data_IF_110026924063
#
_entry.id   IF_110026924063
#
_cell.length_a   1.000
_cell.length_b   1.000
_cell.length_c   1.000
_cell.angle_alpha   90.00
_cell.angle_beta   90.00
_cell.angle_gamma   90.00
#
_symmetry.space_group_name_H-M   'P 1'
#
loop_
_entity.id
_entity.type
_entity.pdbx_description
1 polymer ?
#
# COMPACT_ATOMS: atom_id res chain seq x y z
N UNK A 1 -10.30 18.76 -10.82
CA UNK A 1 -9.95 17.42 -10.15
C UNK A 1 -7.93 18.03 -9.45
N UNK A 2 -7.38 18.74 -10.01
CA UNK A 2 -6.48 19.23 -9.71
C UNK A 2 -5.51 19.57 -8.29
N UNK A 3 -6.62 20.71 -8.24
CA UNK A 3 -6.54 21.30 -6.61
C UNK A 3 -7.08 20.21 -6.03
N UNK A 4 -7.76 19.26 -5.82
CA UNK A 4 -8.30 18.34 -5.18
C UNK A 4 -7.28 17.25 -4.36
N UNK A 5 -6.26 16.34 -6.13
CA UNK A 5 -5.62 15.79 -5.83
C UNK A 5 -4.26 16.34 -4.88
N UNK A 6 -3.75 17.81 -4.85
CA UNK A 6 -2.65 18.29 -4.32
C UNK A 6 -3.02 18.51 -3.04
N UNK A 7 -4.09 18.87 -2.44
CA UNK A 7 -4.86 18.60 -0.98
C UNK A 7 -4.96 17.22 -0.41
N UNK A 8 -5.04 16.72 -1.67
CA UNK A 8 -5.29 14.98 -0.78
C UNK A 8 -4.00 14.18 -0.01
N UNK A 9 -2.98 15.11 -0.98
CA UNK A 9 -1.49 14.38 -1.22
C UNK A 9 -0.95 15.15 0.08
N UNK A 10 -1.32 16.66 0.44
CA UNK A 10 -1.14 17.00 1.52
C UNK A 10 -1.32 16.52 2.52
N UNK A 11 -2.89 15.98 2.98
CA UNK A 11 -3.04 15.41 4.10
C UNK A 11 -2.77 13.91 4.43
N UNK A 12 -2.39 13.36 3.38
CA UNK A 12 -1.84 12.26 3.08
C UNK A 12 -0.61 12.02 3.56
N UNK A 13 0.77 13.50 3.80
CA UNK A 13 1.87 13.25 4.70
C UNK A 13 1.95 13.80 5.99
N UNK A 14 0.77 14.22 6.33
CA UNK A 14 0.33 14.32 7.91
C UNK A 14 0.52 12.95 8.49
N UNK A 15 1.06 12.89 9.52
CA UNK A 15 1.72 12.01 10.42
C UNK A 15 0.42 11.54 11.37
N UNK A 16 -0.64 12.28 11.43
CA UNK A 16 -1.76 11.90 12.43
C UNK A 16 -3.01 11.15 12.16
N UNK A 17 -2.72 9.56 12.51
CA UNK A 17 -3.19 8.66 12.76
C UNK A 17 -5.00 8.94 12.63
N UNK A 18 -5.50 9.56 12.78
CA UNK A 18 -6.79 10.27 12.83
C UNK A 18 -7.36 11.13 11.20
N UNK A 19 -6.25 11.96 10.76
CA UNK A 19 -6.47 12.57 9.88
C UNK A 19 -6.19 11.60 8.56
N UNK A 20 -4.82 11.31 8.40
CA UNK A 20 -4.11 10.10 7.52
C UNK A 20 -5.09 9.19 7.20
N UNK A 21 -5.73 8.46 8.64
CA UNK A 21 -6.65 7.58 8.04
C UNK A 21 -7.95 8.05 6.77
N UNK A 22 -7.98 9.14 7.51
CA UNK A 22 -10.09 9.56 6.68
C UNK A 22 -8.67 10.18 5.14
N UNK A 23 -7.64 10.90 4.98
CA UNK A 23 -7.45 11.13 3.76
C UNK A 23 -7.03 9.78 2.89
N UNK A 24 -6.07 8.55 3.42
CA UNK A 24 -5.94 7.30 2.51
C UNK A 24 -7.47 6.70 2.10
N UNK A 25 -8.57 7.02 3.01
CA UNK A 25 -9.84 6.05 2.85
C UNK A 25 -10.30 7.40 1.72
N UNK A 26 -10.40 8.58 1.72
CA UNK A 26 -10.81 9.50 0.95
C UNK A 26 -9.83 9.49 -1.07
N UNK A 27 -8.44 9.45 -0.68
CA UNK A 27 -7.80 9.02 -1.79
C UNK A 27 -8.44 7.84 -2.51
N UNK A 28 -8.54 6.82 -2.01
CA UNK A 28 -9.00 5.54 -2.39
C UNK A 28 -9.78 5.65 -3.07
N UNK A 29 -11.11 6.23 -2.67
CA UNK A 29 -12.56 6.90 -3.28
C UNK A 29 -12.92 7.12 -4.31
N UNK A 30 -11.97 8.58 -3.89
CA UNK A 30 -11.48 9.76 -4.93
C UNK A 30 -10.82 8.67 -6.12
N UNK A 31 -9.57 8.00 -6.70
CA UNK A 31 -9.25 6.97 -7.60
C UNK A 31 -10.72 6.21 -8.14
N UNK A 32 -11.17 5.56 -7.32
CA UNK A 32 -12.28 4.65 -7.73
C UNK A 32 -13.29 5.37 -8.37
N UNK A 33 -13.20 6.69 -8.15
CA UNK A 33 -14.66 7.35 -8.93
C UNK A 33 -13.72 8.00 -10.48
N UNK A 34 -12.49 8.53 -9.85
CA UNK A 34 -12.35 9.13 -11.24
C UNK A 34 -12.30 7.69 -12.13
N UNK A 35 -11.80 6.68 -12.11
CA UNK A 35 -11.60 5.57 -13.30
C UNK A 35 -10.25 5.61 -14.20
N UNK A 36 -9.63 7.01 -14.08
CA UNK A 36 -8.35 7.08 -15.14
C UNK A 36 -7.13 6.22 -14.50
N UNK A 37 -6.24 5.75 -15.30
CA UNK A 37 -4.74 5.67 -15.20
C UNK A 37 -4.43 6.74 -15.22
N UNK A 38 -3.21 7.26 -14.34
CA UNK A 38 -2.13 7.92 -14.55
C UNK A 38 -1.09 8.00 -13.84
N UNK A 39 0.06 7.49 -14.31
CA UNK A 39 1.07 7.44 -13.37
C UNK A 39 1.52 8.93 -12.65
N UNK A 40 1.54 9.92 -13.05
CA UNK A 40 1.47 11.16 -12.53
C UNK A 40 0.91 11.53 -11.20
N UNK A 41 -0.79 11.05 -11.07
CA UNK A 41 -1.70 11.07 -10.38
C UNK A 41 -0.99 9.60 -9.16
N UNK A 42 -0.37 8.69 -9.50
CA UNK A 42 -0.39 7.71 -8.62
C UNK A 42 1.15 7.94 -7.87
N UNK A 43 2.24 8.45 -8.52
CA UNK A 43 3.14 9.19 -8.02
C UNK A 43 3.31 10.26 -6.99
N UNK A 44 1.99 10.66 -7.17
CA UNK A 44 2.09 12.16 -6.10
C UNK A 44 1.26 11.41 -4.97
N UNK A 45 0.58 10.09 -4.93
CA UNK A 45 0.00 9.71 -3.95
C UNK A 45 1.27 8.72 -3.23
N UNK A 46 2.09 7.98 -4.19
CA UNK A 46 3.19 7.39 -3.51
C UNK A 46 4.08 8.20 -3.10
N UNK A 47 4.38 9.09 -3.16
CA UNK A 47 5.29 9.78 -2.50
C UNK A 47 4.94 10.17 -1.46
N UNK A 48 3.59 10.67 -1.12
CA UNK A 48 3.07 10.73 0.33
C UNK A 48 2.89 9.65 1.00
N UNK A 49 2.60 8.77 0.33
CA UNK A 49 2.13 7.41 1.45
C UNK A 49 3.29 6.77 2.03
N UNK A 50 4.28 6.87 0.46
CA UNK A 50 5.42 5.44 0.87
C UNK A 50 6.22 6.28 2.38
N UNK A 51 6.26 7.14 2.81
CA UNK A 51 7.69 7.59 3.63
C UNK A 51 7.11 6.89 4.98
N UNK A 52 5.56 7.06 4.99
CA UNK A 52 5.00 6.97 6.46
C UNK A 52 4.75 5.20 6.63
N UNK A 53 4.03 4.75 5.21
CA UNK A 53 3.97 3.46 4.94
C UNK A 53 5.65 2.20 5.83
N UNK A 54 6.63 3.30 5.39
CA UNK A 54 8.13 2.48 5.65
C UNK A 54 8.28 2.51 6.71
N UNK A 55 7.92 3.84 7.40
CA UNK A 55 8.51 4.09 9.13
C UNK A 55 8.03 3.41 9.78
N UNK A 56 8.72 2.28 10.70
CA UNK A 56 8.22 1.81 12.25
C UNK A 56 7.89 2.21 12.84
N UNK A 57 8.26 3.11 13.14
CA UNK A 57 8.07 4.47 14.45
C UNK A 57 6.81 4.75 14.33
N UNK A 58 5.92 4.81 13.27
CA UNK A 58 4.23 5.41 13.21
C UNK A 58 3.41 4.04 13.38
N UNK A 59 2.33 4.43 13.80
CA UNK A 59 1.30 3.82 14.49
C UNK A 59 1.24 2.50 12.94
N UNK A 60 0.80 1.31 13.42
CA UNK A 60 0.33 0.35 12.29
C UNK A 60 -0.97 0.62 12.18
N UNK A 61 -1.89 0.86 13.20
CA UNK A 61 -2.82 1.64 12.29
C UNK A 61 -2.96 2.37 11.31
N UNK A 62 -2.30 3.72 11.15
CA UNK A 62 -2.17 4.29 9.87
C UNK A 62 -1.41 3.60 8.87
N UNK A 63 -0.29 3.17 9.04
CA UNK A 63 0.05 2.07 8.30
C UNK A 63 -0.28 0.91 7.51
N UNK A 64 -1.73 0.55 8.25
CA UNK A 64 -2.58 -0.41 7.55
C UNK A 64 -3.79 0.61 6.76
N UNK A 65 -3.84 1.44 7.24
CA UNK A 65 -4.41 2.10 6.35
C UNK A 65 -3.98 2.99 4.93
N UNK A 66 -2.85 3.52 4.62
CA UNK A 66 -1.93 3.52 3.76
C UNK A 66 -1.36 2.40 3.22
N UNK A 67 -1.25 1.15 3.25
CA UNK A 67 -0.88 -0.05 3.11
C UNK A 67 -2.22 -0.57 1.93
N UNK A 68 -3.34 -0.16 2.43
CA UNK A 68 -4.47 -0.32 1.70
C UNK A 68 -4.69 0.18 0.63
N UNK A 69 -4.71 1.46 0.97
CA UNK A 69 -4.72 2.75 0.07
C UNK A 69 -3.72 2.68 -1.59
N UNK A 70 -2.32 2.59 -0.64
CA UNK A 70 -1.69 2.61 -1.65
C UNK A 70 -1.97 1.21 -2.73
N UNK A 71 -2.11 0.18 -2.39
CA UNK A 71 -2.47 -0.78 -3.45
C UNK A 71 -3.96 -0.23 -4.01
N UNK A 72 -4.87 0.03 -3.53
CA UNK A 72 -6.02 0.28 -4.59
C UNK A 72 -5.60 1.14 -5.65
N UNK A 73 -4.84 2.25 -5.20
CA UNK A 73 -4.21 3.33 -6.06
C UNK A 73 -3.64 2.75 -6.89
N UNK A 74 -2.54 2.34 -6.74
CA UNK A 74 -1.95 1.32 -7.35
C UNK A 74 -2.36 0.65 -8.59
N UNK A 75 -3.45 -0.04 -8.09
CA UNK A 75 -4.01 -0.94 -8.94
C UNK A 75 -5.34 -0.53 -10.01
N UNK A 76 -5.61 0.86 -9.83
CA UNK A 76 -6.19 1.88 -10.59
C UNK A 76 -5.67 2.61 -11.00
N UNK A 77 -4.91 3.55 -11.00
CA UNK A 77 -4.06 4.47 -11.57
C UNK A 77 -2.39 4.19 -11.75
N UNK A 78 -1.63 3.62 -11.62
CA UNK A 78 -0.50 3.05 -12.42
C UNK A 78 -0.54 2.19 -13.32
N UNK A 79 -0.12 2.38 -14.37
CA UNK A 79 0.26 1.63 -15.52
C UNK A 79 2.13 1.40 -15.68
N UNK A 80 3.11 1.78 -15.21
CA UNK A 80 3.93 1.25 -14.99
C UNK A 80 4.31 0.12 -14.25
N UNK A 81 4.30 -1.07 -14.67
CA UNK A 81 4.30 -2.41 -14.10
C UNK A 81 5.94 -2.61 -13.41
N UNK A 82 7.24 -1.55 -13.57
CA UNK A 82 7.74 -1.75 -12.77
C UNK A 82 7.96 -0.55 -11.24
N UNK A 83 7.14 0.41 -11.32
CA UNK A 83 6.43 0.76 -10.11
C UNK A 83 5.94 -0.06 -9.27
N UNK A 84 5.17 -0.88 -10.18
CA UNK A 84 3.83 -1.88 -9.35
C UNK A 84 4.57 -3.06 -8.95
N UNK A 85 5.59 -3.60 -9.38
CA UNK A 85 6.37 -4.27 -8.90
C UNK A 85 7.34 -3.76 -7.67
N UNK A 86 7.66 -2.59 -7.62
CA UNK A 86 8.13 -2.05 -6.51
C UNK A 86 7.63 -1.65 -5.25
N UNK A 87 6.76 -1.18 -5.51
CA UNK A 87 5.18 -1.49 -4.31
C UNK A 87 5.19 -2.90 -3.56
N UNK A 88 4.99 -4.11 -4.56
CA UNK A 88 4.87 -5.44 -4.36
C UNK A 88 5.88 -5.62 -3.57
N UNK A 89 7.18 -5.66 -4.05
CA UNK A 89 7.74 -5.41 -2.94
C UNK A 89 8.11 -4.97 -1.55
N UNK A 90 7.98 -3.48 -1.37
CA UNK A 90 7.86 -2.89 -0.38
C UNK A 90 6.33 -3.61 0.37
N UNK A 91 5.42 -3.87 0.17
CA UNK A 91 4.38 -4.52 1.06
C UNK A 91 4.89 -5.84 0.99
N UNK A 92 5.59 -6.86 0.36
CA UNK A 92 6.18 -7.80 1.20
C UNK A 92 7.19 -7.89 2.15
N UNK A 93 7.75 -6.61 2.02
CA UNK A 93 8.88 -6.48 3.93
C UNK A 93 8.01 -6.47 4.41
N UNK A 94 6.48 -5.91 4.60
CA UNK A 94 5.86 -5.49 5.60
C UNK A 94 5.62 -6.77 5.95
N UNK A 95 4.57 -7.55 5.43
CA UNK A 95 4.07 -9.09 6.17
C UNK A 95 4.80 -10.12 5.92
N UNK A 96 6.47 -10.30 5.31
CA UNK A 96 7.21 -11.23 5.46
C UNK A 96 7.72 -11.46 7.13
N UNK A 97 6.96 -10.10 7.74
CA UNK A 97 7.35 -10.68 9.56
C UNK A 97 6.89 -11.60 10.28
N UNK A 98 5.46 -11.86 9.49
CA UNK A 98 4.89 -12.62 9.93
C UNK A 98 5.09 -14.40 9.54
N UNK A 99 5.85 -14.45 8.60
CA UNK A 99 6.79 -15.56 8.40
C UNK A 99 7.14 -16.21 9.23
N UNK A 100 7.22 -18.16 9.64
CA UNK A 100 8.00 -19.00 10.75
C UNK A 100 9.11 -18.36 10.72
N UNK A 101 9.80 -18.50 12.07
CA UNK A 101 11.31 -18.26 12.28
C UNK A 101 11.26 -19.36 12.14
N UNK A 102 13.05 -19.39 11.83
CA UNK A 102 14.03 -20.77 11.75
C UNK A 102 12.96 -22.14 12.43
N UNK A 103 12.55 -21.63 13.83
CA UNK A 103 12.04 -22.64 14.62
C UNK A 103 10.45 -23.56 14.44
N UNK A 104 10.16 -22.98 12.93
CA UNK A 104 8.62 -23.63 12.31
C UNK A 104 7.37 -22.56 13.04
N UNK A 105 7.99 -21.79 14.11
CA UNK A 105 7.31 -21.44 15.23
C UNK A 105 6.93 -19.69 14.88
N UNK A 106 5.56 -19.08 14.36
CA UNK A 106 4.41 -17.83 13.90
C UNK A 106 5.07 -17.08 15.41
N UNK A 107 5.81 -15.66 14.71
CA UNK A 107 6.25 -14.87 15.86
C UNK A 107 4.60 -14.43 16.19
N UNK A 108 4.69 -14.39 17.62
CA UNK A 108 3.66 -13.24 18.54
C UNK A 108 3.84 -12.32 18.24
N UNK A 109 2.33 -11.42 17.28
CA UNK A 109 2.38 -10.40 16.66
C UNK A 109 1.08 -9.55 17.27
N UNK A 110 0.49 -8.59 17.67
CA UNK A 110 -0.32 -7.70 18.58
C UNK A 110 -1.08 -7.62 17.10
N UNK A 111 -2.58 -6.91 17.71
CA UNK A 111 -3.65 -7.38 16.65
C UNK A 111 -3.06 -6.29 15.33
N UNK A 112 -2.96 -5.13 15.84
CA UNK A 112 -2.75 -3.96 15.19
C UNK A 112 -1.86 -4.15 13.94
N UNK A 113 -0.71 -5.25 14.11
CA UNK A 113 0.51 -5.52 13.17
C UNK A 113 0.07 -6.47 12.76
N UNK A 114 -0.89 -7.67 13.43
CA UNK A 114 -1.37 -8.74 12.42
C UNK A 114 -2.65 -7.72 11.41
N UNK A 115 -3.05 -6.78 11.09
CA UNK A 115 -4.15 -6.22 10.77
C UNK A 115 -3.15 -5.33 9.71
N UNK A 116 -2.09 -4.90 9.77
CA UNK A 116 -1.23 -3.90 8.90
C UNK A 116 -0.57 -5.52 8.01
N UNK A 117 -0.51 -6.52 8.70
CA UNK A 117 0.10 -7.14 7.69
C UNK A 117 -0.96 -8.39 7.17
N UNK A 118 -1.90 -8.50 7.23
CA UNK A 118 -3.13 -8.62 6.37
C UNK A 118 -3.33 -7.77 5.34
N UNK A 119 -3.78 -6.46 5.63
CA UNK A 119 -3.58 -5.32 4.78
C UNK A 119 -2.63 -5.01 3.47
N UNK A 120 -1.92 -5.42 3.90
CA UNK A 120 -0.10 -5.14 3.25
C UNK A 120 -0.15 -6.53 2.34
N UNK A 121 -0.94 -7.99 2.73
CA UNK A 121 -1.00 -9.17 2.02
C UNK A 121 -1.91 -8.86 0.99
N UNK A 122 -3.28 -8.39 1.63
CA UNK A 122 -4.20 -8.42 0.38
C UNK A 122 -3.89 -7.27 -0.69
N UNK A 123 -3.53 -6.19 -0.06
CA UNK A 123 -2.91 -5.24 -1.41
C UNK A 123 -1.80 -5.96 -2.83
N UNK A 124 -1.00 -6.88 -1.81
CA UNK A 124 -0.19 -7.55 -2.58
C UNK A 124 -0.86 -8.35 -3.77
N UNK A 125 -1.47 -9.30 -3.17
CA UNK A 125 -3.08 -10.15 -3.89
C UNK A 125 -3.74 -9.14 -4.89
N UNK A 126 -3.61 -8.13 -4.67
CA UNK A 126 -4.92 -7.05 -5.39
C UNK A 126 -4.12 -7.36 -6.85
N UNK A 127 -2.63 -6.67 -6.36
CA UNK A 127 -1.22 -6.56 -7.43
C UNK A 127 -0.99 -7.64 -8.46
N UNK A 128 -0.78 -8.96 -7.44
CA UNK A 128 -0.38 -9.76 -8.19
C UNK A 128 -1.46 -10.31 -9.13
N UNK A 129 -2.51 -10.37 -9.17
CA UNK A 129 -3.74 -10.11 -10.46
C UNK A 129 -3.79 -9.54 -11.32
N UNK A 130 -3.17 -8.99 -11.34
CA UNK A 130 -3.38 -7.79 -12.78
C UNK A 130 -2.01 -8.13 -13.63
N UNK A 131 -0.82 -8.93 -13.13
CA UNK A 131 0.53 -9.11 -13.45
C UNK A 131 0.83 -10.13 -14.35
N UNK A 132 0.92 -9.84 -15.65
CA UNK A 132 1.40 -10.71 -16.99
C UNK A 132 1.92 -12.62 -15.99
N UNK A 133 1.28 -13.61 -16.65
CA UNK A 133 1.46 -14.68 -16.21
C UNK A 133 3.29 -14.98 -15.62
N UNK A 134 3.87 -14.99 -16.63
CA UNK A 134 5.74 -14.60 -16.48
C UNK A 134 5.97 -14.23 -15.22
N UNK A 135 5.35 -12.84 -15.14
CA UNK A 135 5.95 -11.69 -13.98
C UNK A 135 5.39 -12.65 -12.55
N UNK A 136 4.31 -12.77 -12.75
CA UNK A 136 3.43 -13.23 -11.72
C UNK A 136 3.85 -14.73 -11.10
N UNK A 137 4.36 -15.46 -11.52
CA UNK A 137 5.27 -16.28 -11.52
C UNK A 137 6.54 -16.47 -10.52
N UNK A 138 7.25 -15.25 -11.00
CA UNK A 138 8.78 -15.25 -10.46
C UNK A 138 8.25 -14.70 -8.91
N UNK A 139 7.01 -13.74 -8.98
CA UNK A 139 6.99 -13.25 -7.81
C UNK A 139 5.99 -14.08 -6.48
N UNK A 140 5.59 -15.18 -6.67
CA UNK A 140 4.42 -16.06 -6.15
C UNK A 140 5.87 -16.81 -5.59
N UNK A 141 7.20 -17.26 -6.05
CA UNK A 141 8.03 -18.07 -6.13
C UNK A 141 8.97 -17.99 -4.66
N UNK A 142 8.96 -16.75 -4.42
CA UNK A 142 9.74 -16.23 -3.58
C UNK A 142 9.02 -16.34 -2.29
#
# INVERSE_FOLDING_TARGET
SENLTEQLAICLRKSNESEGRLAAIVTSLFVIQLGETSDELYTKFRDAIMPILRDESKSSILRKHFAKAIGIICFIACEDISMTVELMKALETIFSRSYLNGDGISPILNHDLQDLHTAALSSWCLLVSTMPNNLAHELVRM
#
